data_IF_410810930548
#
_entry.id   IF_410810930548
#
_cell.length_a   1.000
_cell.length_b   1.000
_cell.length_c   1.000
_cell.angle_alpha   90.00
_cell.angle_beta   90.00
_cell.angle_gamma   90.00
#
_symmetry.space_group_name_H-M   'P 1'
#
loop_
_entity.id
_entity.type
_entity.pdbx_description
1 polymer ?
#
# COMPACT_ATOMS: atom_id res chain seq x y z
N UNK A 1 33.57 32.74 -48.12
CA UNK A 1 34.30 31.40 -49.08
C UNK A 1 34.64 30.57 -48.00
N UNK A 2 34.44 29.76 -48.38
CA UNK A 2 35.37 28.70 -47.79
C UNK A 2 35.35 28.04 -46.39
N UNK A 3 35.63 27.14 -45.66
CA UNK A 3 35.07 25.30 -45.69
C UNK A 3 34.90 24.83 -44.64
N UNK A 4 33.56 23.81 -44.46
CA UNK A 4 33.77 22.32 -44.21
C UNK A 4 33.73 21.88 -42.76
N UNK A 5 32.82 21.69 -42.25
CA UNK A 5 32.39 20.79 -41.71
C UNK A 5 33.48 19.48 -41.20
N UNK A 6 33.85 19.11 -40.00
CA UNK A 6 34.01 18.17 -39.18
C UNK A 6 33.32 17.15 -37.87
N UNK A 7 32.75 16.02 -38.60
CA UNK A 7 32.12 15.21 -37.72
C UNK A 7 33.17 14.23 -37.56
N UNK A 8 33.73 13.49 -36.05
CA UNK A 8 34.21 12.38 -35.94
C UNK A 8 33.30 11.84 -35.00
N UNK A 9 32.77 10.71 -34.18
CA UNK A 9 32.98 10.04 -35.00
C UNK A 9 34.13 8.73 -35.11
N UNK A 10 33.88 8.15 -33.75
CA UNK A 10 35.15 6.95 -33.61
C UNK A 10 34.34 5.56 -32.72
N UNK A 11 34.40 4.62 -33.59
CA UNK A 11 34.36 3.27 -33.86
C UNK A 11 35.90 2.97 -33.22
N UNK A 12 35.52 1.24 -33.29
CA UNK A 12 36.24 0.74 -33.22
C UNK A 12 37.28 0.39 -32.11
N UNK A 13 37.86 -0.97 -31.80
CA UNK A 13 38.03 -2.16 -31.97
C UNK A 13 38.36 -3.05 -30.60
N UNK A 14 37.58 -4.15 -30.47
CA UNK A 14 38.23 -5.36 -30.06
C UNK A 14 39.62 -6.06 -30.55
N UNK A 15 40.46 -6.56 -29.37
CA UNK A 15 41.43 -7.06 -29.11
C UNK A 15 41.62 -8.14 -27.78
N UNK A 16 41.10 -9.48 -28.06
CA UNK A 16 41.88 -10.79 -28.42
C UNK A 16 42.39 -11.25 -26.97
N UNK A 17 42.35 -11.82 -26.24
CA UNK A 17 42.80 -13.18 -25.85
C UNK A 17 43.28 -13.61 -24.76
N UNK A 18 43.68 -14.98 -24.70
CA UNK A 18 44.44 -16.14 -24.17
C UNK A 18 44.67 -15.61 -22.36
N UNK A 19 45.05 -16.62 -21.67
CA UNK A 19 45.46 -18.15 -21.31
C UNK A 19 44.22 -18.64 -20.85
N UNK A 20 43.60 -19.89 -20.38
CA UNK A 20 43.83 -21.13 -20.09
C UNK A 20 44.59 -21.31 -19.16
N UNK A 21 44.09 -21.95 -17.98
CA UNK A 21 44.70 -22.74 -16.91
C UNK A 21 43.93 -23.89 -16.00
N UNK A 22 44.09 -25.03 -16.27
CA UNK A 22 43.50 -26.29 -16.04
C UNK A 22 44.06 -26.61 -14.68
N UNK A 23 43.07 -27.28 -13.76
CA UNK A 23 43.59 -28.18 -12.67
C UNK A 23 42.76 -27.13 -11.67
N UNK A 24 42.23 -28.02 -10.66
CA UNK A 24 42.57 -29.93 -10.20
C UNK A 24 41.75 -29.83 -8.81
N UNK A 25 41.10 -31.02 -9.37
CA UNK A 25 40.68 -31.75 -7.41
C UNK A 25 42.28 -31.78 -6.81
N UNK A 26 42.04 -31.70 -5.50
CA UNK A 26 42.36 -32.36 -4.23
C UNK A 26 41.45 -31.58 -2.73
N UNK A 27 41.03 -32.52 -2.15
CA UNK A 27 41.06 -32.80 -1.09
C UNK A 27 41.95 -33.12 -0.11
N UNK A 28 42.75 -32.67 1.03
CA UNK A 28 43.30 -33.09 2.21
C UNK A 28 43.14 -32.26 3.20
N UNK A 29 42.32 -33.24 4.29
CA UNK A 29 42.37 -33.37 5.61
C UNK A 29 44.06 -33.78 5.78
N UNK A 30 44.38 -33.19 7.43
CA UNK A 30 45.44 -33.91 8.17
C UNK A 30 46.54 -32.89 7.74
N UNK A 31 47.17 -31.96 8.32
CA UNK A 31 48.22 -32.26 9.88
C UNK A 31 48.07 -31.56 11.09
N UNK A 32 48.60 -32.71 12.13
CA UNK A 32 48.69 -32.03 13.15
C UNK A 32 50.13 -30.89 13.29
N UNK A 33 49.72 -30.40 14.34
CA UNK A 33 50.64 -29.75 15.33
C UNK A 33 51.05 -30.37 16.74
N UNK A 34 52.19 -30.69 16.66
CA UNK A 34 53.44 -31.19 17.90
C UNK A 34 52.88 -31.91 18.93
N UNK A 35 53.63 -32.57 19.49
CA UNK A 35 54.07 -32.54 20.77
C UNK A 35 55.07 -34.48 21.12
N UNK A 36 55.84 -33.81 21.00
CA UNK A 36 57.11 -35.23 21.43
C UNK A 36 56.34 -35.31 22.71
N UNK A 37 56.14 -36.18 23.52
CA UNK A 37 56.47 -36.73 24.94
C UNK A 37 56.41 -38.34 24.74
N UNK A 38 57.57 -39.22 25.37
CA UNK A 38 57.49 -40.18 25.30
C UNK A 38 56.87 -41.16 25.84
N UNK A 39 56.47 -42.39 25.98
CA UNK A 39 55.37 -43.17 26.56
C UNK A 39 55.39 -43.41 28.50
N UNK A 40 54.53 -44.13 29.12
CA UNK A 40 53.93 -45.25 29.38
C UNK A 40 52.77 -45.54 29.79
N UNK A 41 52.49 -46.92 29.74
CA UNK A 41 51.48 -47.47 31.39
C UNK A 41 49.78 -47.32 31.42
N UNK A 42 48.85 -47.76 30.51
CA UNK A 42 47.83 -48.55 30.60
C UNK A 42 46.62 -48.09 31.56
N UNK A 43 45.41 -48.29 31.16
CA UNK A 43 43.89 -48.78 32.17
C UNK A 43 43.26 -47.68 32.26
N UNK A 44 42.17 -47.76 31.34
CA UNK A 44 40.50 -48.41 31.72
C UNK A 44 39.69 -47.52 30.94
N UNK A 45 38.75 -47.98 30.50
CA UNK A 45 37.14 -47.80 29.77
C UNK A 45 36.81 -46.73 30.78
N UNK A 46 36.52 -45.54 30.44
CA UNK A 46 34.98 -44.55 30.59
C UNK A 46 34.72 -44.30 29.05
N UNK A 47 33.43 -44.51 28.53
CA UNK A 47 32.40 -43.98 28.04
C UNK A 47 31.93 -42.55 28.56
N UNK A 48 32.27 -41.57 27.36
CA UNK A 48 31.71 -40.28 28.05
C UNK A 48 31.33 -39.75 26.38
N UNK A 49 30.11 -39.87 25.58
CA UNK A 49 29.31 -39.47 24.52
C UNK A 49 29.56 -38.07 24.18
N UNK A 50 30.24 -37.24 23.27
CA UNK A 50 30.81 -35.98 23.13
C UNK A 50 29.38 -35.41 22.95
N UNK A 51 29.36 -34.65 24.34
CA UNK A 51 27.76 -33.97 24.19
C UNK A 51 27.73 -32.78 22.94
N UNK A 52 26.67 -33.00 22.43
CA UNK A 52 26.13 -31.97 20.65
C UNK A 52 25.89 -30.79 21.49
N UNK A 53 26.75 -29.69 21.11
CA UNK A 53 26.42 -28.55 21.60
C UNK A 53 25.43 -27.71 21.20
N UNK A 54 24.33 -27.69 21.44
CA UNK A 54 22.74 -27.35 20.95
C UNK A 54 23.22 -25.37 20.71
N UNK A 55 23.30 -25.35 19.44
CA UNK A 55 23.26 -24.22 18.95
C UNK A 55 22.40 -23.06 19.90
N UNK A 56 22.65 -22.46 19.88
CA UNK A 56 21.48 -21.48 20.67
C UNK A 56 20.98 -21.21 19.46
N UNK A 57 19.43 -21.34 19.74
CA UNK A 57 19.01 -20.47 18.59
C UNK A 57 19.01 -19.56 18.36
N UNK A 58 19.65 -18.67 17.65
CA UNK A 58 19.20 -17.00 17.70
C UNK A 58 18.14 -16.28 17.36
N UNK A 59 17.49 -15.91 18.06
CA UNK A 59 16.25 -14.97 17.95
C UNK A 59 16.56 -14.09 17.39
N UNK A 60 16.22 -14.07 15.45
CA UNK A 60 15.96 -13.09 14.67
C UNK A 60 15.38 -11.72 14.90
N UNK A 61 16.55 -10.91 15.51
CA UNK A 61 15.83 -9.94 15.21
C UNK A 61 15.95 -8.89 14.58
N UNK A 62 15.51 -7.96 13.94
CA UNK A 62 15.15 -7.00 12.66
C UNK A 62 16.91 -6.10 13.07
N UNK A 63 17.26 -5.60 13.65
CA UNK A 63 18.92 -5.95 14.23
C UNK A 63 19.74 -6.74 13.87
N UNK A 64 19.39 -7.89 14.13
CA UNK A 64 20.86 -9.35 13.68
C UNK A 64 20.20 -9.20 11.82
N UNK A 65 18.77 -8.89 11.70
CA UNK A 65 18.98 -9.15 10.29
C UNK A 65 19.88 -7.86 9.22
N UNK A 66 19.68 -6.69 9.86
CA UNK A 66 20.16 -5.88 8.72
C UNK A 66 21.88 -6.23 8.92
N UNK A 67 21.88 -6.23 10.92
CA UNK A 67 23.60 -6.98 10.80
C UNK A 67 23.86 -7.79 9.49
N UNK A 68 23.35 -8.97 9.59
CA UNK A 68 23.87 -9.97 8.14
C UNK A 68 23.82 -9.51 6.84
N UNK A 69 22.88 -8.37 6.55
CA UNK A 69 23.21 -7.73 5.08
C UNK A 69 24.26 -7.30 5.17
N UNK A 70 24.66 -6.25 6.22
CA UNK A 70 25.75 -5.54 5.86
C UNK A 70 27.50 -6.16 6.25
N UNK A 71 27.13 -7.78 6.77
CA UNK A 71 28.18 -8.63 6.93
C UNK A 71 28.24 -9.60 5.36
N UNK A 72 27.60 -9.10 3.92
CA UNK A 72 27.04 -9.63 2.83
C UNK A 72 28.48 -9.27 2.03
N UNK A 73 28.91 -9.90 1.21
CA UNK A 73 29.69 -9.52 0.44
C UNK A 73 28.85 -8.69 -1.27
N UNK A 74 29.40 -7.89 -0.81
CA UNK A 74 28.95 -6.84 -2.64
C UNK A 74 27.99 -5.91 -1.79
N UNK A 75 27.72 -6.06 -0.48
CA UNK A 75 27.06 -4.66 0.27
C UNK A 75 27.43 -2.88 -0.10
N UNK A 76 28.42 -3.16 -0.42
CA UNK A 76 29.12 -2.05 -0.81
C UNK A 76 28.93 -1.05 -1.81
N UNK A 77 28.30 -2.15 -3.06
CA UNK A 77 27.57 -1.12 -4.13
C UNK A 77 26.20 -0.53 -3.59
N UNK A 78 25.66 -0.87 -2.49
CA UNK A 78 24.10 -0.39 -2.10
C UNK A 78 24.19 0.15 -1.01
N UNK A 79 24.72 -0.27 0.42
CA UNK A 79 24.89 0.16 1.22
C UNK A 79 26.43 0.10 2.09
N UNK A 80 26.51 0.71 3.71
CA UNK A 80 27.83 0.36 4.23
C UNK A 80 27.96 -1.20 4.55
N UNK A 81 28.84 -1.48 4.27
CA UNK A 81 29.11 -2.70 4.95
C UNK A 81 29.65 -2.62 6.38
N UNK A 82 29.96 -3.92 7.24
CA UNK A 82 29.68 -3.97 8.40
C UNK A 82 31.47 -3.67 8.82
N UNK A 83 32.57 -3.76 7.72
CA UNK A 83 33.64 -3.34 7.78
C UNK A 83 33.84 -2.44 7.74
N UNK A 84 33.28 -1.49 7.36
CA UNK A 84 33.30 0.27 6.91
C UNK A 84 32.99 0.78 8.33
N UNK A 85 31.89 0.21 8.89
CA UNK A 85 30.98 0.68 9.88
C UNK A 85 32.20 0.42 11.37
N UNK A 86 32.92 -0.55 11.23
CA UNK A 86 33.62 -0.90 12.17
C UNK A 86 34.84 0.59 12.20
N UNK A 87 35.01 0.59 11.14
CA UNK A 87 36.52 1.45 10.54
C UNK A 87 35.65 2.72 11.20
N UNK A 88 34.59 2.95 11.28
CA UNK A 88 33.67 4.30 11.24
C UNK A 88 34.11 5.38 9.90
N UNK A 89 34.13 4.37 9.06
CA UNK A 89 34.31 5.23 7.73
C UNK A 89 33.51 4.82 6.77
N UNK A 90 33.33 5.24 5.92
CA UNK A 90 32.33 4.75 4.45
C UNK A 90 32.89 5.55 3.22
N UNK A 91 32.84 5.05 2.05
CA UNK A 91 33.26 4.98 0.74
C UNK A 91 32.23 4.29 -0.17
N UNK A 92 31.20 5.25 -0.69
CA UNK A 92 30.12 4.68 -1.48
C UNK A 92 30.32 4.41 -2.71
N UNK A 93 30.15 3.38 -3.35
CA UNK A 93 30.34 2.14 -4.79
C UNK A 93 29.30 2.01 -5.47
N UNK A 94 27.99 2.61 -4.81
CA UNK A 94 26.76 3.17 -5.73
C UNK A 94 27.11 3.54 -6.99
N UNK A 95 26.36 2.90 -8.32
CA UNK A 95 26.55 3.61 -9.54
C UNK A 95 26.17 5.01 -9.45
N UNK A 96 26.79 5.87 -10.02
CA UNK A 96 27.34 7.70 -9.96
C UNK A 96 27.47 7.97 -8.72
N UNK A 97 27.82 7.07 -7.82
CA UNK A 97 28.96 8.01 -6.48
C UNK A 97 30.59 7.40 -6.58
N UNK A 98 30.84 7.06 -7.82
CA UNK A 98 32.08 6.46 -7.75
C UNK A 98 33.47 7.00 -7.23
N UNK A 99 33.16 8.72 -7.22
CA UNK A 99 33.93 9.89 -7.47
C UNK A 99 33.64 10.47 -5.63
N UNK A 100 33.19 9.98 -4.90
CA UNK A 100 33.01 10.32 -3.33
C UNK A 100 34.10 10.29 -2.37
N UNK A 101 34.62 11.03 -2.22
CA UNK A 101 35.22 10.96 -0.76
C UNK A 101 34.78 10.17 0.35
N UNK A 102 35.50 9.05 0.84
CA UNK A 102 35.55 8.96 2.25
C UNK A 102 34.30 9.68 3.28
N UNK A 103 34.17 9.20 4.05
CA UNK A 103 32.46 10.08 5.00
C UNK A 103 32.98 9.52 6.41
N UNK A 104 32.69 10.08 7.35
CA UNK A 104 33.09 9.35 8.41
C UNK A 104 31.35 8.80 9.01
N UNK A 105 31.18 7.41 9.49
CA UNK A 105 30.15 7.21 9.93
C UNK A 105 30.44 6.43 11.07
N UNK A 106 29.51 6.85 12.56
CA UNK A 106 29.58 6.50 13.81
C UNK A 106 28.51 5.58 14.71
N UNK A 107 27.31 5.72 13.11
CA UNK A 107 26.33 5.08 13.72
C UNK A 107 25.49 4.45 12.18
N UNK A 108 24.62 3.97 12.16
CA UNK A 108 23.65 3.34 11.54
C UNK A 108 22.21 3.33 11.74
N UNK A 109 21.30 4.55 11.25
CA UNK A 109 19.60 4.06 11.64
C UNK A 109 18.72 3.76 10.93
N UNK A 110 18.15 2.63 11.38
CA UNK A 110 16.65 2.18 10.14
C UNK A 110 15.41 3.51 11.11
N UNK A 111 14.93 3.64 10.55
CA UNK A 111 13.86 4.51 10.82
C UNK A 111 12.53 3.67 9.85
N UNK A 112 11.70 3.34 10.46
CA UNK A 112 10.02 2.89 10.20
C UNK A 112 9.35 3.63 8.94
N UNK A 113 9.52 3.35 7.35
CA UNK A 113 8.25 3.78 6.67
C UNK A 113 7.29 3.32 6.31
N UNK A 114 6.37 3.88 5.96
CA UNK A 114 5.08 3.27 5.12
C UNK A 114 6.21 2.73 3.80
N UNK A 115 5.32 0.87 3.55
CA UNK A 115 5.95 0.55 2.21
C UNK A 115 5.19 1.05 1.17
N UNK A 116 4.04 1.76 1.14
CA UNK A 116 3.23 2.57 0.41
C UNK A 116 4.06 3.85 -0.33
N UNK A 117 4.12 3.93 -1.35
CA UNK A 117 4.62 4.94 -2.45
C UNK A 117 6.44 4.49 -2.32
N UNK A 118 6.97 3.86 -1.18
CA UNK A 118 8.03 3.04 -1.74
C UNK A 118 8.28 2.29 -2.83
N UNK A 119 7.70 1.02 -2.25
CA UNK A 119 7.62 -0.05 -3.53
C UNK A 119 6.56 -0.47 -4.11
N UNK A 120 6.36 -0.33 -5.65
CA UNK A 120 5.21 -0.40 -6.16
C UNK A 120 4.52 -2.10 -6.34
N UNK A 121 3.81 -2.57 -6.66
CA UNK A 121 2.85 -3.96 -6.69
C UNK A 121 3.18 -4.55 -5.99
N UNK A 122 3.09 -3.81 -4.47
CA UNK A 122 3.84 -4.87 -3.17
C UNK A 122 2.59 -5.88 -2.95
N UNK A 123 2.85 -7.15 -2.78
CA UNK A 123 1.88 -8.24 -2.92
C UNK A 123 1.18 -8.17 -1.21
N UNK A 124 -0.47 -8.18 -1.26
CA UNK A 124 -0.99 -7.86 0.18
C UNK A 124 -0.13 -9.29 1.33
N UNK A 125 1.14 -8.98 1.97
CA UNK A 125 1.54 -9.54 3.20
C UNK A 125 2.08 -9.11 4.01
N UNK A 126 2.22 -9.35 5.25
CA UNK A 126 2.72 -8.39 6.35
C UNK A 126 4.66 -8.09 5.97
N UNK A 127 4.33 -6.81 5.87
CA UNK A 127 6.06 -6.52 5.58
C UNK A 127 6.46 -5.38 6.74
N UNK A 128 7.37 -5.31 6.98
CA UNK A 128 8.43 -4.24 7.49
C UNK A 128 9.24 -3.23 6.78
N UNK A 129 9.46 -2.19 6.35
CA UNK A 129 9.59 -0.93 5.99
C UNK A 129 10.74 -0.08 6.72
N UNK A 130 11.75 -0.14 6.03
CA UNK A 130 13.04 1.46 6.89
C UNK A 130 13.53 1.45 5.67
N UNK A 131 13.36 3.23 5.71
CA UNK A 131 14.91 4.03 5.47
C UNK A 131 16.08 3.93 6.11
N UNK A 132 17.12 3.73 5.93
CA UNK A 132 18.26 3.62 6.24
C UNK A 132 19.15 5.29 6.32
N UNK A 133 19.82 5.63 7.44
CA UNK A 133 20.73 6.59 7.62
C UNK A 133 21.70 6.37 7.67
N UNK A 134 22.93 6.78 7.57
CA UNK A 134 23.03 8.31 6.96
C UNK A 134 22.82 7.59 5.38
N UNK A 135 22.18 8.61 4.24
CA UNK A 135 21.80 8.48 3.54
C UNK A 135 23.21 8.47 2.40
N UNK A 136 23.27 7.62 1.67
CA UNK A 136 24.60 7.15 0.92
C UNK A 136 24.97 7.68 -0.45
N UNK A 137 24.42 8.50 -1.04
CA UNK A 137 24.39 9.63 -1.78
C UNK A 137 23.23 9.85 -2.61
N UNK A 138 22.89 9.73 -4.10
CA UNK A 138 21.98 10.29 -4.75
C UNK A 138 20.27 9.56 -4.74
N UNK A 139 20.47 8.15 -3.64
CA UNK A 139 19.68 6.92 -3.93
C UNK A 139 19.47 6.67 -2.40
N UNK A 140 18.59 6.71 -1.50
CA UNK A 140 18.01 6.60 -0.22
C UNK A 140 18.59 4.89 -0.13
N UNK A 141 18.64 4.58 0.99
CA UNK A 141 19.18 2.89 0.90
C UNK A 141 17.98 2.01 1.51
N UNK A 142 17.11 0.92 1.44
CA UNK A 142 15.41 0.92 1.98
C UNK A 142 15.98 -0.67 2.67
N UNK A 143 15.37 -1.02 3.63
CA UNK A 143 15.48 -2.21 4.42
C UNK A 143 14.07 -3.00 4.30
N UNK A 144 13.38 -4.04 3.49
CA UNK A 144 12.31 -4.62 3.71
C UNK A 144 12.63 -5.77 3.78
N UNK A 145 11.70 -6.40 5.46
CA UNK A 145 11.99 -7.23 6.23
C UNK A 145 10.37 -7.53 5.78
N UNK A 146 10.52 -8.96 5.70
CA UNK A 146 9.37 -10.20 5.27
C UNK A 146 9.64 -11.21 6.34
N UNK A 147 8.78 -11.96 6.50
CA UNK A 147 8.31 -12.91 7.38
C UNK A 147 9.70 -14.14 6.85
N UNK A 148 10.31 -14.43 6.12
CA UNK A 148 11.22 -15.74 5.63
C UNK A 148 12.57 -14.92 5.11
N UNK A 149 12.44 -13.79 4.77
CA UNK A 149 13.58 -13.30 4.19
C UNK A 149 13.72 -11.16 4.33
N UNK A 150 15.11 -10.92 4.35
CA UNK A 150 15.16 -9.70 4.63
C UNK A 150 16.24 -9.13 3.27
N UNK A 151 15.74 -7.79 2.68
CA UNK A 151 15.97 -7.16 1.38
C UNK A 151 16.49 -6.07 1.32
N UNK A 152 17.84 -5.70 1.42
CA UNK A 152 18.43 -4.64 1.49
C UNK A 152 18.59 -4.02 -0.06
N UNK A 153 18.21 -2.50 -0.13
CA UNK A 153 18.35 -1.92 -1.32
C UNK A 153 18.75 -0.46 -1.63
N UNK A 154 18.79 -0.23 -2.83
CA UNK A 154 19.44 1.20 -3.19
C UNK A 154 18.30 1.64 -4.36
N UNK A 155 17.70 2.94 -3.90
CA UNK A 155 16.50 3.34 -4.35
C UNK A 155 16.32 5.17 -5.07
N UNK A 156 16.35 5.37 -6.01
CA UNK A 156 16.55 6.71 -6.60
C UNK A 156 14.89 7.48 -6.02
N UNK A 157 14.19 6.41 -6.86
CA UNK A 157 12.39 6.47 -7.01
C UNK A 157 11.78 5.69 -6.10
N UNK A 158 10.14 5.42 -6.42
CA UNK A 158 9.54 4.18 -6.20
C UNK A 158 10.06 3.05 -6.73
N UNK A 159 10.21 1.89 -6.88
CA UNK A 159 10.90 0.60 -7.21
C UNK A 159 9.62 -0.42 -7.02
N UNK A 160 9.32 -1.24 -8.42
CA UNK A 160 8.61 -1.98 -8.35
C UNK A 160 9.20 -3.27 -7.44
N UNK A 161 8.14 -4.03 -7.06
CA UNK A 161 8.65 -5.34 -6.29
C UNK A 161 8.76 -6.87 -7.15
N UNK A 162 8.75 -6.58 -7.58
CA UNK A 162 8.99 -7.85 -8.88
C UNK A 162 10.68 -7.41 -9.42
N UNK A 163 10.93 -6.27 -9.68
CA UNK A 163 11.97 -5.79 -10.12
C UNK A 163 13.14 -5.89 -8.94
N UNK A 164 12.53 -5.91 -8.10
CA UNK A 164 13.09 -5.78 -6.33
C UNK A 164 13.86 -7.17 -5.67
N UNK A 165 12.67 -8.34 -6.49
CA UNK A 165 12.81 -9.63 -6.16
C UNK A 165 13.36 -10.27 -6.90
N UNK A 166 14.03 -9.58 -7.80
CA UNK A 166 15.06 -10.29 -9.53
C UNK A 166 15.86 -10.89 -8.82
N UNK A 167 16.52 -11.93 -9.28
CA UNK A 167 17.72 -12.37 -8.74
C UNK A 167 18.83 -12.22 -9.52
N UNK A 168 18.86 -11.38 -10.41
CA UNK A 168 19.77 -10.38 -11.36
C UNK A 168 19.88 -9.05 -11.09
N UNK A 169 18.81 -8.52 -10.16
CA UNK A 169 18.88 -7.31 -9.15
C UNK A 169 20.13 -6.81 -8.40
N UNK A 170 21.09 -6.10 -9.47
CA UNK A 170 22.27 -5.88 -8.94
C UNK A 170 22.28 -4.38 -7.71
N UNK A 171 20.75 -4.10 -7.71
CA UNK A 171 20.34 -3.03 -6.57
C UNK A 171 20.36 -3.46 -5.34
N UNK A 172 19.95 -4.78 -5.12
CA UNK A 172 19.24 -5.35 -4.03
C UNK A 172 19.98 -6.81 -3.50
N UNK A 173 20.24 -7.04 -2.03
CA UNK A 173 21.02 -7.98 -1.61
C UNK A 173 19.72 -8.74 -0.93
N UNK A 174 19.12 -9.83 -0.82
CA UNK A 174 18.10 -10.71 -0.01
C UNK A 174 19.05 -11.46 0.65
N UNK A 175 18.15 -12.03 1.80
CA UNK A 175 18.81 -13.03 2.35
C UNK A 175 17.45 -13.90 3.19
N UNK A 176 17.63 -15.01 3.16
CA UNK A 176 16.45 -15.67 3.88
C UNK A 176 16.71 -15.87 5.07
N UNK A 177 16.45 -15.65 6.33
CA UNK A 177 16.10 -16.23 7.75
C UNK A 177 17.42 -17.24 7.84
N UNK A 178 17.53 -18.01 7.00
CA UNK A 178 18.57 -19.04 7.26
C UNK A 178 19.95 -18.92 6.95
N UNK A 179 20.13 -18.06 5.80
CA UNK A 179 21.18 -17.42 5.76
C UNK A 179 21.70 -16.50 6.22
N UNK A 180 20.51 -15.68 7.61
CA UNK A 180 20.91 -14.58 8.14
C UNK A 180 21.81 -15.54 9.35
N UNK A 181 21.07 -16.49 10.16
CA UNK A 181 21.74 -17.10 11.29
C UNK A 181 23.23 -17.79 10.70
N UNK A 182 23.24 -18.13 9.43
CA UNK A 182 24.40 -18.56 9.00
C UNK A 182 25.89 -17.26 9.38
N UNK A 183 24.88 -16.56 8.28
CA UNK A 183 26.00 -14.94 8.18
C UNK A 183 26.45 -14.83 9.50
N UNK A 184 25.71 -14.41 10.44
CA UNK A 184 25.72 -14.44 11.98
C UNK A 184 27.10 -15.05 13.00
N UNK A 185 26.40 -16.26 12.70
CA UNK A 185 27.49 -17.42 12.96
C UNK A 185 28.64 -17.45 12.59
N UNK A 186 28.74 -17.22 11.52
CA UNK A 186 30.18 -17.00 10.57
C UNK A 186 31.01 -15.61 10.99
N UNK A 187 30.19 -14.66 11.38
CA UNK A 187 30.90 -13.17 11.61
C UNK A 187 30.72 -13.24 13.00
N UNK A 188 30.87 -13.74 13.91
CA UNK A 188 30.29 -13.39 15.28
C UNK A 188 31.26 -11.94 15.54
N UNK A 189 32.38 -12.35 15.57
CA UNK A 189 33.38 -11.28 15.81
C UNK A 189 33.66 -9.77 15.70
N UNK A 190 33.16 -9.32 14.06
CA UNK A 190 32.55 -8.25 13.47
C UNK A 190 31.12 -7.72 13.85
N UNK A 191 30.30 -9.31 14.02
CA UNK A 191 28.88 -8.71 14.75
C UNK A 191 28.55 -7.89 15.89
N UNK A 192 29.85 -8.06 17.19
CA UNK A 192 29.70 -7.79 18.22
C UNK A 192 30.36 -6.35 18.19
N UNK A 193 31.37 -5.89 16.82
CA UNK A 193 32.11 -4.77 17.06
C UNK A 193 31.19 -3.54 16.74
N UNK A 194 30.07 -4.11 15.67
CA UNK A 194 29.28 -2.90 15.07
C UNK A 194 27.87 -3.00 15.72
N UNK A 195 27.35 -3.55 16.52
CA UNK A 195 26.03 -4.42 17.14
C UNK A 195 25.72 -2.88 17.84
N UNK A 196 26.38 -1.92 18.77
CA UNK A 196 26.45 -1.18 19.78
C UNK A 196 26.58 0.18 18.73
N UNK A 197 26.39 -0.07 16.74
CA UNK A 197 26.55 0.84 16.46
C UNK A 197 25.19 0.96 15.29
N UNK A 198 24.36 -0.44 15.15
CA UNK A 198 23.03 -0.07 14.70
C UNK A 198 22.14 0.05 15.56
N UNK A 199 21.06 0.98 15.33
CA UNK A 199 19.55 1.61 16.25
C UNK A 199 18.76 1.14 15.01
N UNK A 200 17.67 0.47 15.25
CA UNK A 200 16.33 -0.07 14.71
C UNK A 200 15.06 0.53 15.31
N UNK A 201 14.66 1.75 15.19
CA UNK A 201 13.63 2.25 15.40
C UNK A 201 12.51 1.26 15.36
N UNK A 202 12.02 0.64 16.85
CA UNK A 202 10.32 -0.21 16.20
C UNK A 202 9.76 0.45 15.63
N UNK A 203 9.22 -0.33 14.55
CA UNK A 203 8.21 -0.28 13.82
C UNK A 203 7.21 -0.62 14.81
N UNK A 204 5.80 -0.01 15.09
CA UNK A 204 4.67 -0.42 16.12
C UNK A 204 4.11 -1.07 15.04
N UNK A 205 3.80 -2.19 15.59
CA UNK A 205 3.33 -3.58 15.05
C UNK A 205 1.52 -3.02 14.05
N UNK A 206 1.51 -2.84 12.99
CA UNK A 206 1.49 -2.69 11.90
C UNK A 206 -0.23 -2.91 12.10
N UNK A 207 -0.68 -4.34 13.00
CA UNK A 207 -1.63 -4.58 13.67
C UNK A 207 -2.19 -3.47 14.83
N UNK A 208 -1.45 -3.43 15.64
CA UNK A 208 -1.72 -2.60 16.78
C UNK A 208 -1.84 -1.02 16.68
N UNK A 209 -1.29 -0.42 15.22
CA UNK A 209 -0.83 0.44 14.61
C UNK A 209 -2.51 0.55 13.72
N UNK A 210 -3.39 0.13 13.32
CA UNK A 210 -4.40 -0.17 12.64
C UNK A 210 -5.28 -0.48 13.32
N UNK A 211 -5.42 -0.83 14.79
CA UNK A 211 -6.27 -0.75 15.81
C UNK A 211 -6.64 0.54 16.65
N UNK A 212 -5.19 0.92 16.92
CA UNK A 212 -5.20 1.96 17.77
C UNK A 212 -5.51 3.39 16.48
N UNK A 213 -5.85 3.42 14.96
CA UNK A 213 -6.74 4.35 14.34
C UNK A 213 -7.98 4.21 14.22
N UNK A 214 -8.48 2.71 14.56
CA UNK A 214 -9.61 2.29 14.09
C UNK A 214 -10.55 2.78 15.33
N UNK A 215 -9.58 2.63 16.58
CA UNK A 215 -10.64 3.11 17.79
C UNK A 215 -10.49 4.51 18.24
N UNK A 216 -9.60 5.40 17.20
CA UNK A 216 -10.11 6.69 17.52
C UNK A 216 -11.59 7.16 17.08
N UNK A 217 -12.10 7.94 17.49
CA UNK A 217 -13.37 9.05 16.94
C UNK A 217 -13.69 8.89 15.17
N UNK A 218 -14.32 8.95 14.84
CA UNK A 218 -14.42 9.14 13.27
C UNK A 218 -14.42 10.40 12.93
N UNK A 219 -14.67 11.75 13.73
CA UNK A 219 -14.17 12.86 13.24
C UNK A 219 -12.59 12.78 13.57
N UNK A 220 -11.99 11.95 14.35
CA UNK A 220 -10.95 11.85 14.66
C UNK A 220 -10.23 11.51 13.49
N UNK A 221 -10.44 9.92 13.07
CA UNK A 221 -9.99 9.82 12.00
C UNK A 221 -10.09 10.48 10.44
N UNK A 222 -11.34 11.23 10.27
CA UNK A 222 -11.11 12.51 9.22
C UNK A 222 -10.72 13.33 9.36
N UNK A 223 -10.20 13.81 10.54
CA UNK A 223 -9.79 15.00 11.03
C UNK A 223 -8.04 14.47 10.64
N UNK A 224 -7.48 13.38 10.46
CA UNK A 224 -6.34 13.29 10.30
C UNK A 224 -6.32 13.02 8.90
N UNK A 225 -6.85 12.47 8.22
CA UNK A 225 -7.24 12.18 6.47
C UNK A 225 -7.04 13.61 5.95
N UNK A 226 -7.93 14.86 6.65
CA UNK A 226 -7.95 16.40 5.55
C UNK A 226 -6.54 16.80 6.41
N UNK A 227 -6.07 16.77 7.41
CA UNK A 227 -5.28 17.44 7.81
C UNK A 227 -3.75 16.88 6.87
N UNK A 228 -4.03 15.37 6.32
CA UNK A 228 -2.69 14.94 5.65
C UNK A 228 -2.67 15.79 4.42
N UNK A 229 -4.04 15.42 3.19
CA UNK A 229 -3.95 15.99 2.50
C UNK A 229 -3.96 17.46 2.07
N UNK A 230 -3.71 18.22 3.39
CA UNK A 230 -3.67 19.58 3.01
C UNK A 230 -1.96 19.55 2.65
N UNK A 231 -1.25 18.71 3.89
CA UNK A 231 0.12 18.45 3.94
C UNK A 231 0.52 18.26 2.29
N UNK A 232 0.02 17.12 1.78
CA UNK A 232 0.42 16.33 0.00
C UNK A 232 0.01 17.75 -0.26
N UNK A 233 -0.56 18.45 -0.76
CA UNK A 233 -0.45 19.97 -0.97
C UNK A 233 0.37 21.03 -0.83
N UNK A 234 1.25 21.00 0.24
CA UNK A 234 2.22 21.78 0.86
C UNK A 234 0.99 22.93 1.39
N UNK A 235 0.09 22.53 1.55
CA UNK A 235 -0.95 23.88 2.53
C UNK A 235 -1.37 23.36 3.52
N UNK A 236 -1.96 24.14 4.48
CA UNK A 236 -2.52 24.18 5.91
C UNK A 236 -4.13 23.97 5.84
N UNK A 237 -4.46 23.01 6.81
CA UNK A 237 -6.01 22.30 6.11
C UNK A 237 -6.70 24.12 6.51
N UNK A 238 -8.02 24.28 6.53
CA UNK A 238 -8.37 25.34 6.70
C UNK A 238 -9.19 25.29 8.00
N UNK A 239 -9.13 25.97 9.18
CA UNK A 239 -9.60 25.46 10.32
C UNK A 239 -10.84 25.95 10.86
N UNK A 240 -10.98 26.95 9.98
CA UNK A 240 -12.48 27.88 9.83
C UNK A 240 -13.75 27.02 9.47
N UNK A 241 -13.30 26.22 8.18
CA UNK A 241 -14.37 25.65 7.09
C UNK A 241 -14.78 24.76 8.55
N UNK A 242 -16.39 24.38 8.11
CA UNK A 242 -17.34 22.95 8.20
C UNK A 242 -16.46 21.72 7.53
N UNK A 243 -16.53 20.96 7.69
CA UNK A 243 -16.14 19.61 6.86
C UNK A 243 -17.41 19.09 6.72
N UNK A 244 -18.04 19.05 5.80
CA UNK A 244 -19.67 18.23 5.31
C UNK A 244 -19.19 16.87 4.51
N UNK A 245 -19.57 15.99 5.33
CA UNK A 245 -19.20 14.49 5.01
C UNK A 245 -20.06 14.18 4.25
N UNK A 246 -19.68 12.85 2.84
CA UNK A 246 -20.95 12.59 1.92
C UNK A 246 -20.28 10.95 1.32
N UNK A 247 -21.43 10.24 1.55
CA UNK A 247 -21.34 9.31 0.39
C UNK A 247 -20.60 9.07 -0.55
N UNK A 248 -19.25 8.08 -0.65
CA UNK A 248 -18.79 8.64 -2.70
C UNK A 248 -19.55 7.43 -2.97
N UNK A 249 -18.94 6.03 -2.90
CA UNK A 249 -18.94 4.73 -3.02
C UNK A 249 -18.74 3.81 -1.73
N UNK A 250 -18.91 2.74 -2.15
CA UNK A 250 -18.37 1.14 -0.91
C UNK A 250 -16.94 2.07 0.23
N UNK A 251 -16.32 1.98 -0.71
CA UNK A 251 -15.22 2.53 -0.18
C UNK A 251 -14.55 3.82 0.14
N UNK A 252 -15.64 5.13 -0.60
CA UNK A 252 -14.76 6.41 -0.66
C UNK A 252 -15.55 7.28 -0.11
N UNK A 253 -15.21 8.59 0.28
CA UNK A 253 -15.31 8.88 1.67
C UNK A 253 -15.24 10.42 0.58
N UNK A 254 -16.20 11.38 0.37
CA UNK A 254 -16.83 12.47 -0.04
C UNK A 254 -16.15 13.80 0.91
N UNK A 255 -15.74 14.44 1.02
CA UNK A 255 -15.49 15.67 1.82
C UNK A 255 -15.42 17.02 0.69
N UNK A 256 -16.23 17.97 2.20
CA UNK A 256 -16.95 19.08 1.21
C UNK A 256 -16.51 20.07 2.35
N UNK A 257 -15.79 20.75 1.94
CA UNK A 257 -15.52 22.26 2.94
C UNK A 257 -15.74 23.58 2.69
N UNK A 258 -17.14 24.19 3.72
CA UNK A 258 -17.84 24.97 3.16
C UNK A 258 -17.77 26.05 2.69
N UNK A 259 -16.49 26.78 3.89
CA UNK A 259 -16.08 28.18 3.44
C UNK A 259 -14.85 28.30 2.22
N UNK A 260 -14.58 27.39 1.80
CA UNK A 260 -13.41 27.63 0.34
C UNK A 260 -14.31 27.76 -0.66
N UNK A 261 -13.84 28.77 -1.50
CA UNK A 261 -14.17 28.95 -2.98
C UNK A 261 -13.51 28.94 -4.03
N UNK A 262 -12.72 27.82 -3.77
CA UNK A 262 -11.84 27.47 -4.69
C UNK A 262 -12.21 25.68 -5.03
N UNK A 263 -13.12 25.32 -6.11
CA UNK A 263 -14.06 24.15 -5.83
C UNK A 263 -12.53 23.03 -5.64
N UNK A 264 -11.39 23.04 -5.87
CA UNK A 264 -10.25 21.88 -5.70
C UNK A 264 -10.05 21.87 -4.71
N UNK A 265 -10.00 23.00 -3.28
CA UNK A 265 -9.39 22.95 -2.54
C UNK A 265 -10.58 22.32 -1.63
N UNK A 266 -11.79 22.53 -2.09
CA UNK A 266 -13.03 22.99 -1.42
C UNK A 266 -13.66 21.29 -1.04
N UNK A 267 -12.75 20.32 -2.22
CA UNK A 267 -13.35 18.91 -2.15
C UNK A 267 -12.34 18.06 -2.07
N UNK A 268 -12.24 17.15 -1.44
CA UNK A 268 -11.55 15.74 -1.22
C UNK A 268 -11.91 14.85 -1.46
N UNK A 269 -11.56 13.39 -1.72
CA UNK A 269 -12.10 11.83 -2.16
C UNK A 269 -11.14 11.16 -1.87
N UNK A 270 -11.25 10.65 -0.69
CA UNK A 270 -10.91 9.29 -0.01
C UNK A 270 -11.15 8.16 -0.55
N UNK A 271 -10.67 7.10 -1.06
CA UNK A 271 -10.53 5.73 -1.14
C UNK A 271 -10.08 4.94 -0.01
N UNK A 272 -11.30 3.73 0.88
CA UNK A 272 -10.13 3.46 1.62
C UNK A 272 -10.02 2.18 1.21
N UNK A 273 -8.66 1.61 0.97
CA UNK A 273 -8.11 0.56 0.45
C UNK A 273 -8.21 -1.23 1.10
N UNK A 274 -8.88 -1.16 2.19
CA UNK A 274 -8.91 -2.39 2.84
C UNK A 274 -7.49 -3.00 3.35
N UNK A 275 -6.69 -2.34 3.43
CA UNK A 275 -5.42 -2.85 3.49
C UNK A 275 -4.55 -2.01 4.07
N UNK A 276 -5.74 -1.13 5.31
CA UNK A 276 -4.62 -0.25 6.21
C UNK A 276 -4.26 1.31 5.74
N UNK A 277 -4.37 1.09 4.41
CA UNK A 277 -4.08 2.43 3.66
C UNK A 277 -5.56 2.95 3.26
N UNK A 278 -5.23 4.75 3.07
CA UNK A 278 -6.33 5.25 2.17
C UNK A 278 -5.33 6.03 0.72
N UNK A 279 -6.18 6.00 -0.01
CA UNK A 279 -5.74 7.37 -1.31
C UNK A 279 -6.80 7.98 -1.81
N UNK A 280 -5.87 8.89 -1.63
CA UNK A 280 -6.37 10.82 -2.06
C UNK A 280 -6.74 11.01 -3.16
N UNK A 281 -7.90 11.13 -3.50
CA UNK A 281 -8.44 11.85 -5.00
C UNK A 281 -8.47 13.42 -5.03
N UNK A 282 -7.52 13.74 -6.08
CA UNK A 282 -7.67 15.53 -6.22
C UNK A 282 -8.01 16.15 -7.00
N UNK A 283 -8.94 16.69 -7.10
CA UNK A 283 -9.75 17.63 -8.03
C UNK A 283 -9.05 18.20 -9.05
N UNK A 284 -8.67 18.17 -10.64
CA UNK A 284 -7.91 18.53 -11.58
C UNK A 284 -8.98 18.84 -12.46
N UNK A 285 -8.33 19.84 -13.72
CA UNK A 285 -9.70 20.90 -14.62
C UNK A 285 -8.96 22.14 -14.41
N UNK A 286 -9.62 23.15 -15.36
CA UNK A 286 -9.87 24.61 -15.30
C UNK A 286 -10.73 25.39 -14.87
N UNK A 287 -12.11 24.36 -15.16
CA UNK A 287 -13.75 24.77 -15.05
C UNK A 287 -14.59 23.95 -14.38
N UNK A 288 -15.83 24.54 -14.12
CA UNK A 288 -16.60 23.73 -13.16
C UNK A 288 -17.35 22.72 -13.99
N UNK A 289 -16.88 22.93 -15.73
CA UNK A 289 -17.60 21.68 -16.47
C UNK A 289 -16.70 20.42 -16.91
N UNK A 290 -14.89 20.69 -16.36
CA UNK A 290 -14.36 20.26 -16.79
C UNK A 290 -13.61 19.06 -15.73
N UNK A 291 -14.03 19.54 -14.14
CA UNK A 291 -13.57 18.83 -13.43
C UNK A 291 -13.69 17.36 -13.38
N UNK A 292 -12.03 16.38 -12.99
CA UNK A 292 -11.83 14.98 -13.09
C UNK A 292 -11.07 14.83 -12.03
N UNK A 293 -11.37 13.63 -11.51
CA UNK A 293 -10.78 13.46 -10.11
C UNK A 293 -9.07 12.39 -10.76
N UNK A 294 -7.91 12.97 -9.88
CA UNK A 294 -6.90 11.82 -10.87
C UNK A 294 -6.29 11.41 -8.95
N UNK A 295 -6.38 10.11 -8.99
CA UNK A 295 -5.43 9.70 -7.89
C UNK A 295 -4.08 10.10 -7.60
N UNK A 296 -4.17 10.70 -5.98
CA UNK A 296 -3.01 11.41 -5.76
C UNK A 296 -2.28 10.25 -4.83
N UNK A 297 -1.62 10.83 -3.78
CA UNK A 297 -0.94 9.85 -3.05
C UNK A 297 -1.65 8.68 -1.71
N UNK A 298 -1.16 7.72 -1.57
CA UNK A 298 -2.02 6.36 -0.82
C UNK A 298 -0.82 6.98 0.42
N UNK A 299 -1.65 6.26 1.72
CA UNK A 299 -1.15 6.90 3.12
C UNK A 299 -1.80 5.70 4.04
N UNK A 300 -0.68 5.40 4.76
CA UNK A 300 -1.18 4.32 5.67
C UNK A 300 -2.02 5.26 7.18
N UNK A 301 -2.84 3.93 8.09
CA UNK A 301 -2.98 4.49 9.07
C UNK A 301 -1.77 4.87 10.08
N UNK A 302 -0.62 4.17 10.19
CA UNK A 302 0.07 4.48 10.74
C UNK A 302 1.01 5.78 10.59
N UNK A 303 0.88 6.39 9.48
CA UNK A 303 1.18 7.71 9.08
C UNK A 303 0.36 8.84 9.63
N UNK A 304 -0.43 8.38 9.32
CA UNK A 304 -2.01 9.15 10.05
C UNK A 304 -1.52 9.71 11.72
N UNK A 305 -1.59 8.38 12.38
CA UNK A 305 -1.50 8.09 13.70
C UNK A 305 0.02 9.15 14.51
N UNK A 306 1.05 8.92 13.71
CA UNK A 306 2.27 9.72 13.72
C UNK A 306 1.87 11.35 13.35
N UNK A 307 0.85 11.47 12.45
CA UNK A 307 0.18 13.19 12.30
C UNK A 307 -0.03 13.62 13.59
N UNK A 308 -0.72 12.73 14.66
CA UNK A 308 -1.97 12.62 15.61
C UNK A 308 -0.62 13.56 16.59
N UNK A 309 0.37 12.75 16.65
CA UNK A 309 1.35 12.99 18.18
C UNK A 309 2.18 14.67 17.66
N UNK A 310 2.41 14.84 16.15
CA UNK A 310 3.09 15.83 16.20
C UNK A 310 1.98 17.32 15.66
N UNK A 311 0.48 17.13 15.67
CA UNK A 311 0.02 18.02 14.54
C UNK A 311 -1.58 17.96 16.05
N UNK A 312 -1.07 17.53 16.62
CA UNK A 312 -2.73 17.51 17.73
C UNK A 312 -3.50 18.52 17.97
N UNK A 313 -2.88 19.94 18.24
CA UNK A 313 -4.07 21.05 17.62
C UNK A 313 -5.07 21.32 16.69
N UNK A 314 -4.27 21.05 15.64
CA UNK A 314 -4.84 21.12 13.89
C UNK A 314 -5.65 20.29 13.99
N UNK A 315 -5.22 18.75 14.14
CA UNK A 315 -6.26 17.43 14.12
C UNK A 315 -7.36 17.72 14.95
N UNK A 316 -7.43 18.59 16.33
CA UNK A 316 -8.44 18.62 16.83
C UNK A 316 -9.11 19.91 17.05
N UNK A 317 -8.79 20.45 16.00
CA UNK A 317 -9.56 21.66 15.51
C UNK A 317 -10.29 21.23 14.38
N UNK A 318 -10.08 20.81 13.48
CA UNK A 318 -10.71 20.09 12.32
C UNK A 318 -11.67 18.85 12.61
N UNK A 319 -11.52 18.21 13.67
CA UNK A 319 -12.16 17.40 14.32
C UNK A 319 -13.92 17.79 14.85
N UNK A 320 -13.58 18.86 15.52
CA UNK A 320 -14.33 19.85 16.22
C UNK A 320 -15.73 20.47 14.28
N UNK A 321 -14.93 20.56 13.27
CA UNK A 321 -15.46 21.01 12.60
C UNK A 321 -16.00 20.43 12.02
N UNK A 322 -15.76 18.45 11.49
CA UNK A 322 -16.33 17.75 10.68
C UNK A 322 -17.76 17.70 11.60
N UNK A 323 -18.08 17.36 10.06
CA UNK A 323 -19.94 17.29 10.59
C UNK A 323 -20.28 15.93 9.50
N UNK A 324 -21.18 14.97 10.52
CA UNK A 324 -21.37 13.65 9.98
C UNK A 324 -22.63 13.73 9.50
N UNK A 325 -23.69 15.32 9.48
CA UNK A 325 -24.91 15.36 9.04
C UNK A 325 -25.36 14.56 7.68
N UNK A 326 -24.49 14.95 6.83
CA UNK A 326 -24.48 14.68 5.27
C UNK A 326 -23.95 13.22 5.07
N UNK A 327 -23.76 12.31 5.67
CA UNK A 327 -22.55 10.79 5.42
C UNK A 327 -23.71 10.46 4.81
N UNK A 328 -24.63 10.51 4.87
CA UNK A 328 -25.73 9.63 4.08
C UNK A 328 -25.93 9.75 2.40
N UNK A 329 -25.83 11.26 2.18
CA UNK A 329 -26.12 11.66 1.21
C UNK A 329 -25.18 11.54 0.48
N UNK A 330 -25.41 11.36 -1.40
CA UNK A 330 -24.57 11.14 -2.48
C UNK A 330 -23.47 12.08 -2.57
N UNK A 331 -22.36 12.44 -2.81
CA UNK A 331 -21.53 13.11 -2.88
C UNK A 331 -21.63 13.77 -3.97
N UNK A 332 -21.99 15.32 -4.18
CA UNK A 332 -22.79 16.29 -5.16
C UNK A 332 -21.37 16.51 -6.38
N UNK A 333 -20.16 15.79 -5.97
CA UNK A 333 -18.94 16.78 -6.56
C UNK A 333 -18.54 15.28 -7.99
N UNK A 334 -19.04 13.78 -7.54
CA UNK A 334 -18.72 13.11 -8.25
C UNK A 334 -20.02 12.34 -9.32
N UNK A 335 -19.80 12.24 -10.16
CA UNK A 335 -20.53 11.49 -11.28
C UNK A 335 -21.63 10.84 -10.30
N UNK A 336 -22.74 10.47 -10.60
CA UNK A 336 -23.99 9.76 -9.96
C UNK A 336 -23.55 8.50 -10.60
N UNK A 337 -23.22 8.51 -11.59
CA UNK A 337 -23.17 7.03 -12.64
C UNK A 337 -22.24 6.04 -11.77
N UNK A 338 -20.98 6.20 -11.37
CA UNK A 338 -20.02 5.92 -10.25
C UNK A 338 -20.51 5.28 -9.11
N UNK A 339 -21.79 6.04 -8.09
CA UNK A 339 -22.25 6.46 -6.99
C UNK A 339 -22.83 5.35 -6.45
N UNK A 340 -23.67 4.24 -7.57
CA UNK A 340 -24.54 3.56 -7.76
C UNK A 340 -23.78 2.50 -7.12
N UNK A 341 -23.59 1.81 -5.99
CA UNK A 341 -23.92 0.28 -5.16
C UNK A 341 -23.46 0.49 -3.90
N UNK A 342 -24.12 0.29 -2.72
CA UNK A 342 -23.84 -0.18 -1.21
C UNK A 342 -25.64 -0.03 -0.87
N UNK A 343 -25.98 -1.27 -0.38
CA UNK A 343 -27.07 -1.01 0.74
C UNK A 343 -26.10 -0.80 2.09
N UNK A 344 -26.84 -0.20 3.15
CA UNK A 344 -26.40 -0.35 4.25
C UNK A 344 -25.77 -1.48 4.92
N UNK A 345 -24.24 -1.55 4.90
CA UNK A 345 -23.93 -2.97 5.66
C UNK A 345 -24.65 -2.82 7.56
N UNK A 346 -25.47 -3.87 7.55
CA UNK A 346 -26.10 -4.38 8.80
C UNK A 346 -24.73 -5.31 9.19
N UNK A 347 -23.58 -5.16 9.79
CA UNK A 347 -22.92 -6.01 10.91
C UNK A 347 -23.82 -7.40 11.71
N UNK A 348 -24.06 -7.90 10.94
CA UNK A 348 -24.55 -9.40 11.91
C UNK A 348 -23.48 -10.67 11.89
N UNK A 349 -22.49 -10.34 12.74
CA UNK A 349 -21.85 -11.64 12.80
C UNK A 349 -23.01 -13.04 12.91
N UNK A 350 -22.20 -13.61 11.61
CA UNK A 350 -22.86 -15.34 12.40
C UNK A 350 -21.61 -16.08 11.28
N UNK A 351 -21.27 -17.20 12.30
CA UNK A 351 -20.48 -18.30 11.99
C UNK A 351 -21.28 -19.37 11.14
N UNK A 352 -20.53 -19.54 10.00
CA UNK A 352 -20.89 -20.79 8.95
C UNK A 352 -19.67 -21.79 9.05
N UNK A 353 -19.69 -23.11 9.48
CA UNK A 353 -19.53 -24.01 9.54
C UNK A 353 -19.54 -24.68 8.26
N UNK A 354 -18.77 -25.40 7.68
CA UNK A 354 -18.45 -26.07 6.13
C UNK A 354 -18.97 -27.85 6.51
N UNK A 355 -20.24 -28.25 6.27
CA UNK A 355 -20.68 -29.69 5.49
C UNK A 355 -21.61 -29.67 4.82
N UNK A 356 -21.51 -30.30 3.82
CA UNK A 356 -22.54 -30.94 2.72
C UNK A 356 -23.02 -30.24 1.40
N UNK A 357 -22.94 -30.99 0.15
CA UNK A 357 -22.36 -30.79 -0.96
C UNK A 357 -23.45 -30.99 -1.94
N UNK A 358 -23.03 -30.15 -3.03
CA UNK A 358 -23.35 -30.41 -4.31
C UNK A 358 -24.58 -30.81 -4.68
N UNK A 359 -25.43 -30.13 -5.51
CA UNK A 359 -25.93 -30.89 -6.48
C UNK A 359 -26.19 -29.95 -7.72
N UNK A 360 -26.28 -30.75 -8.45
CA UNK A 360 -25.99 -30.01 -10.27
C UNK A 360 -27.02 -30.12 -11.22
N UNK A 361 -27.67 -29.10 -12.07
CA UNK A 361 -28.32 -28.89 -13.50
C UNK A 361 -29.51 -27.70 -13.24
N UNK A 362 -29.47 -27.03 -14.19
CA UNK A 362 -29.36 -27.01 -15.74
C UNK A 362 -30.08 -25.81 -16.51
N UNK A 363 -28.96 -25.43 -17.58
CA UNK A 363 -28.84 -24.39 -18.12
C UNK A 363 -30.31 -23.92 -19.09
N UNK A 364 -29.96 -22.22 -19.31
CA UNK A 364 -30.66 -22.36 -20.29
C UNK A 364 -30.55 -20.39 -20.31
N UNK A 365 -30.03 -20.11 -21.83
CA UNK A 365 -30.06 -18.84 -22.73
C UNK A 365 -29.56 -17.47 -21.68
N UNK A 366 -28.68 -16.98 -22.61
CA UNK A 366 -28.43 -15.81 -22.32
C UNK A 366 -29.73 -14.87 -23.23
N UNK A 367 -29.68 -13.78 -22.39
CA UNK A 367 -30.75 -12.51 -22.96
C UNK A 367 -30.02 -11.30 -22.36
N UNK A 368 -29.79 -10.84 -23.46
CA UNK A 368 -28.47 -9.25 -22.98
C UNK A 368 -29.44 -8.59 -22.89
N UNK A 369 -29.82 -7.98 -21.60
CA UNK A 369 -30.25 -7.02 -21.55
C UNK A 369 -29.47 -5.05 -20.97
N UNK A 370 -29.13 -4.49 -22.31
CA UNK A 370 -28.80 -3.00 -22.82
C UNK A 370 -29.12 -2.68 -21.73
N UNK A 371 -28.06 -1.69 -20.75
CA UNK A 371 -29.00 -1.35 -19.45
C UNK A 371 -28.82 0.22 -20.28
N UNK A 372 -30.00 0.91 -20.18
CA UNK A 372 -30.46 2.50 -21.37
C UNK A 372 -29.57 3.61 -20.12
N UNK A 373 -28.87 4.27 -20.57
CA UNK A 373 -29.07 6.09 -19.95
C UNK A 373 -29.78 6.54 -19.54
N UNK A 374 -29.47 7.00 -18.35
CA UNK A 374 -30.67 8.16 -17.34
C UNK A 374 -30.96 9.34 -18.30
N UNK A 375 -32.07 9.70 -18.34
CA UNK A 375 -32.16 11.21 -19.15
C UNK A 375 -31.05 12.18 -18.62
N UNK A 376 -30.41 13.02 -19.61
CA UNK A 376 -29.86 14.21 -19.18
C UNK A 376 -30.05 15.20 -18.53
N UNK A 377 -31.78 15.71 -18.56
CA UNK A 377 -32.36 16.83 -18.24
C UNK A 377 -32.78 16.71 -16.92
N UNK A 378 -32.68 17.53 -15.91
CA UNK A 378 -33.12 17.83 -14.74
C UNK A 378 -34.38 17.76 -14.39
N UNK A 379 -35.26 18.60 -16.09
CA UNK A 379 -36.65 18.09 -16.22
C UNK A 379 -37.11 16.86 -15.73
N UNK A 380 -37.14 16.18 -16.96
CA UNK A 380 -37.13 14.62 -16.57
C UNK A 380 -36.24 13.78 -15.68
N UNK A 381 -35.19 13.96 -14.48
CA UNK A 381 -34.92 13.31 -13.47
C UNK A 381 -35.97 13.65 -12.66
N UNK A 382 -36.60 14.95 -12.29
CA UNK A 382 -37.77 15.15 -11.01
C UNK A 382 -38.90 14.42 -11.55
N UNK A 383 -39.47 14.49 -12.80
CA UNK A 383 -40.83 13.59 -13.38
C UNK A 383 -40.36 11.86 -13.11
N UNK A 384 -39.26 11.50 -13.42
CA UNK A 384 -38.90 9.90 -13.12
C UNK A 384 -38.91 9.47 -11.80
N UNK A 385 -38.90 10.85 -10.94
CA UNK A 385 -38.37 10.07 -9.32
C UNK A 385 -39.98 10.46 -8.79
N UNK A 386 -41.37 11.13 -9.28
CA UNK A 386 -42.29 11.28 -8.98
C UNK A 386 -43.20 9.91 -9.72
N UNK A 387 -42.83 9.30 -10.49
CA UNK A 387 -43.64 7.97 -11.26
C UNK A 387 -42.97 7.04 -10.43
N UNK A 388 -41.40 7.26 -9.48
CA UNK A 388 -41.10 5.79 -8.71
C UNK A 388 -41.56 5.98 -7.29
N UNK A 389 -42.05 7.00 -6.72
CA UNK A 389 -42.68 7.19 -5.63
C UNK A 389 -44.53 6.82 -5.77
N UNK A 390 -45.14 7.35 -6.91
CA UNK A 390 -46.25 6.62 -7.48
C UNK A 390 -46.69 5.00 -7.83
N UNK A 391 -45.18 4.06 -8.17
CA UNK A 391 -45.15 2.44 -8.15
C UNK A 391 -44.80 2.18 -6.40
N UNK A 392 -44.39 3.27 -5.76
CA UNK A 392 -44.19 2.50 -4.41
C UNK A 392 -45.03 2.95 -3.95
N UNK A 393 -46.14 3.74 -3.68
CA UNK A 393 -47.32 4.33 -3.30
C UNK A 393 -48.07 3.09 -3.37
N UNK A 394 -48.04 2.76 -5.00
CA UNK A 394 -49.17 0.93 -5.21
C UNK A 394 -48.74 0.22 -4.54
N UNK A 395 -47.19 -0.14 -4.47
CA UNK A 395 -46.86 -1.30 -4.14
C UNK A 395 -47.14 -1.51 -2.49
N UNK A 396 -47.46 -0.56 -1.86
CA UNK A 396 -47.96 -0.23 -0.12
C UNK A 396 -49.94 -0.28 -0.02
N UNK A 397 -50.04 -0.38 -1.34
CA UNK A 397 -51.65 -0.34 -1.48
C UNK A 397 -52.12 1.10 -1.37
N UNK A 398 -51.69 2.29 -1.30
CA UNK A 398 -51.93 3.39 -1.03
C UNK A 398 -52.85 4.18 -2.10
N UNK A 399 -52.56 3.44 -3.31
CA UNK A 399 -53.04 4.17 -4.68
C UNK A 399 -53.49 3.01 -5.34
N UNK A 400 -54.09 2.53 -6.47
CA UNK A 400 -54.14 1.85 -7.35
C UNK A 400 -53.75 2.06 -8.88
N UNK A 401 -53.70 0.75 -9.45
CA UNK A 401 -52.51 1.10 -11.11
C UNK A 401 -53.51 2.11 -11.86
N UNK A 402 -54.60 2.10 -11.60
CA UNK A 402 -55.76 3.02 -12.06
C UNK A 402 -55.90 4.25 -12.10
N UNK A 403 -55.51 4.79 -10.43
CA UNK A 403 -55.12 6.15 -9.55
C UNK A 403 -54.35 6.71 -10.58
N UNK A 404 -53.18 6.07 -10.77
CA UNK A 404 -51.81 6.63 -11.31
C UNK A 404 -52.05 6.75 -12.94
N UNK A 405 -52.79 5.90 -13.52
CA UNK A 405 -53.37 5.82 -14.87
C UNK A 405 -54.04 7.12 -15.26
N UNK A 406 -54.88 7.77 -14.10
CA UNK A 406 -56.05 8.55 -14.63
C UNK A 406 -55.41 10.17 -14.15
N UNK A 407 -54.62 9.80 -13.11
CA UNK A 407 -53.98 11.15 -12.96
C UNK A 407 -54.16 12.08 -13.57
N UNK A 408 -54.45 13.34 -13.63
CA UNK A 408 -54.15 14.67 -14.52
C UNK A 408 -51.98 14.76 -14.09
N UNK A 409 -51.69 14.34 -13.45
CA UNK A 409 -50.18 14.59 -12.88
C UNK A 409 -49.62 13.42 -13.52
N UNK A 410 -49.96 11.95 -13.65
CA UNK A 410 -49.12 10.51 -14.51
C UNK A 410 -49.68 10.48 -15.83
N UNK A 411 -51.25 11.14 -15.82
CA UNK A 411 -51.36 10.28 -17.42
C UNK A 411 -51.16 10.47 -18.99
N UNK A 412 -50.62 11.97 -18.35
CA UNK A 412 -50.03 12.10 -20.13
C UNK A 412 -48.24 11.77 -20.14
N UNK A 413 -47.83 11.03 -18.93
CA UNK A 413 -46.35 10.85 -18.90
C UNK A 413 -46.34 9.19 -19.16
N UNK A 414 -46.79 8.24 -19.69
CA UNK A 414 -46.78 6.88 -20.07
C UNK A 414 -45.87 6.44 -20.68
N UNK A 415 -44.92 7.62 -21.62
CA UNK A 415 -43.92 7.49 -22.06
C UNK A 415 -42.73 6.56 -21.68
N UNK A 416 -42.23 5.22 -21.93
CA UNK A 416 -40.60 5.11 -22.05
C UNK A 416 -39.73 5.86 -21.73
N UNK A 417 -38.44 5.96 -22.06
CA UNK A 417 -36.99 6.20 -21.87
C UNK A 417 -37.17 7.10 -23.77
N UNK A 418 -37.64 6.13 -24.33
CA UNK A 418 -37.87 6.38 -25.97
C UNK A 418 -39.43 7.06 -26.31
N UNK A 419 -39.70 7.33 -25.69
CA UNK A 419 -41.51 7.72 -26.16
C UNK A 419 -42.22 7.28 -26.08
N UNK A 420 -42.28 5.59 -25.79
CA UNK A 420 -43.53 4.52 -25.79
C UNK A 420 -44.34 4.52 -24.92
N UNK A 421 -45.61 4.50 -25.24
CA UNK A 421 -46.80 4.25 -24.14
C UNK A 421 -46.13 3.28 -23.35
N UNK A 422 -46.11 2.81 -22.01
CA UNK A 422 -46.06 1.69 -21.03
C UNK A 422 -47.49 1.77 -20.60
N UNK A 423 -47.75 0.00 -21.24
CA UNK A 423 -48.99 -0.48 -21.00
C UNK A 423 -49.48 -0.94 -19.69
N UNK A 424 -50.35 -0.83 -19.07
CA UNK A 424 -51.12 -0.90 -17.86
C UNK A 424 -50.68 -2.34 -17.23
N UNK A 425 -50.38 -3.08 -18.09
CA UNK A 425 -49.59 -4.53 -17.65
C UNK A 425 -48.11 -4.45 -17.47
N UNK A 426 -47.57 -3.22 -18.18
CA UNK A 426 -46.29 -3.11 -17.89
C UNK A 426 -45.58 -2.18 -16.32
N UNK A 427 -46.85 -1.87 -15.88
CA UNK A 427 -47.23 -0.63 -14.62
C UNK A 427 -47.42 -1.66 -13.56
N UNK A 428 -48.63 -2.87 -14.21
CA UNK A 428 -48.61 -3.53 -12.65
C UNK A 428 -47.41 -4.42 -13.07
N UNK A 429 -46.58 -5.61 -13.77
CA UNK A 429 -45.87 -5.98 -13.37
C UNK A 429 -44.20 -5.52 -12.30
N UNK A 430 -44.03 -3.82 -13.02
CA UNK A 430 -43.47 -3.33 -11.65
C UNK A 430 -44.07 -2.67 -10.60
N UNK A 431 -45.22 -2.60 -10.13
CA UNK A 431 -45.50 -2.59 -8.81
C UNK A 431 -45.51 -3.72 -8.19
N UNK A 432 -45.96 -5.28 -8.94
CA UNK A 432 -45.68 -6.59 -8.24
C UNK A 432 -44.21 -6.77 -8.28
N UNK A 433 -43.20 -6.04 -8.65
CA UNK A 433 -42.05 -6.54 -8.83
C UNK A 433 -41.38 -5.89 -7.33
N UNK A 434 -41.99 -4.63 -7.31
CA UNK A 434 -41.85 -3.62 -6.01
C UNK A 434 -43.00 -4.22 -4.91
N UNK A 435 -43.66 -4.50 -4.73
CA UNK A 435 -44.28 -5.54 -3.71
C UNK A 435 -44.04 -6.55 -3.30
N UNK A 436 -43.26 -7.42 -3.76
CA UNK A 436 -42.22 -8.70 -4.15
C UNK A 436 -40.88 -8.52 -3.16
N UNK A 437 -40.58 -7.07 -3.30
CA UNK A 437 -39.41 -6.53 -2.84
C UNK A 437 -39.78 -6.08 -0.94
N UNK A 438 -41.12 -5.71 -0.72
CA UNK A 438 -41.59 -5.70 0.30
C UNK A 438 -41.83 -6.90 1.01
N UNK A 439 -42.46 -7.65 0.61
CA UNK A 439 -42.99 -9.13 1.32
C UNK A 439 -41.43 -10.07 1.21
#
# INVERSE_FOLDING_TARGET
MNNKEFWIGMSITLVVALLIGMGGFTGYAMVQHRLKSEPKVESTKQSSTPKKEEAEKIKLTNKNKLIALMETSGIDNIGISAEQLAKGKYQSHAVGAEDQSARDVSKITAEPQDVAGAIENMPDKEVQFYTIEPNLGNAGTGLLIEKDQVTLFGAQNTVDYETLMAADNKASVTLTNKQVEKTLADNKALTKQIEDKIDIQEQDDASKTAQAFDDLTQPMQLALLINQVAKSEGATPNLNSQYDIYLGTANEIGIHATDVSDMKKANILITDNHNDTFTYENLTGTSTDDYTWEKGETVSKQTLLKALNTDKQNINAIANKVNLATSSDAFPFRDPSSQNSAEPNTAANTESNPNTPANTQGGTAANTESKTAAPANPVDQAHYKRMDGAIDAAAKGQITSDDIINSNDYGHYFNDPKGHNMSKADLESRIEDVKNFYN
#
